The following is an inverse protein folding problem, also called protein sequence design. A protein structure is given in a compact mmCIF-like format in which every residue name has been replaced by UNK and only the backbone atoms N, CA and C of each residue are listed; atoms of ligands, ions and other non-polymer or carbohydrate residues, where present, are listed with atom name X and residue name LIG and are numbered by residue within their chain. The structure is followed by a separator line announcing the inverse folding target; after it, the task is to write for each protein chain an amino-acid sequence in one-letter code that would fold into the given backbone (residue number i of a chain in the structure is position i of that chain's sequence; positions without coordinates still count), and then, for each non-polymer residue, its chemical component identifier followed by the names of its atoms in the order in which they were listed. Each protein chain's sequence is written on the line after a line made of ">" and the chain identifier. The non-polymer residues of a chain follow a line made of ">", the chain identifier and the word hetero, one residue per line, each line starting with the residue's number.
data_IF_126645118075
#
_entry.id   IF_126645118075
#
_cell.length_a   1.000
_cell.length_b   1.000
_cell.length_c   1.000
_cell.angle_alpha   90.00
_cell.angle_beta   90.00
_cell.angle_gamma   90.00
#
_symmetry.space_group_name_H-M   'P 1'
#
loop_
_entity.id
_entity.type
_entity.pdbx_description
1 polymer ?
#
# COMPACT_ATOMS: atom_id res chain seq x y z
N UNK A 1 -0.67 20.23 -40.34
CA UNK A 1 -1.12 19.09 -39.38
C UNK A 1 -1.58 19.42 -38.41
N UNK A 2 -1.89 19.69 -37.45
CA UNK A 2 -2.02 19.67 -36.12
C UNK A 2 -2.10 18.69 -35.29
N UNK A 3 -1.07 17.82 -35.63
CA UNK A 3 -0.98 16.28 -34.35
C UNK A 3 -1.59 17.01 -32.78
N UNK A 4 -2.92 16.65 -32.62
CA UNK A 4 -3.67 17.24 -31.55
C UNK A 4 -2.79 16.57 -30.26
N UNK A 5 -2.10 17.05 -29.34
CA UNK A 5 -0.93 16.88 -28.52
C UNK A 5 -1.75 16.06 -27.49
N UNK A 6 -3.27 16.09 -27.09
CA UNK A 6 -4.45 15.47 -26.29
C UNK A 6 -4.98 15.30 -27.33
N UNK A 7 -4.34 13.75 -27.51
CA UNK A 7 -5.14 12.42 -28.10
C UNK A 7 -6.03 11.68 -27.31
N UNK A 8 -7.33 11.40 -27.09
CA UNK A 8 -8.58 11.41 -26.26
C UNK A 8 -7.77 9.46 -26.12
N UNK A 9 -7.30 9.28 -26.85
CA UNK A 9 -6.70 7.51 -26.93
C UNK A 9 -5.96 7.61 -25.84
N UNK A 10 -4.67 8.28 -26.14
CA UNK A 10 -3.38 8.18 -25.10
C UNK A 10 -3.84 8.34 -23.58
N UNK A 11 -4.65 9.64 -22.98
CA UNK A 11 -5.58 9.49 -22.03
C UNK A 11 -6.44 8.73 -21.64
N UNK A 12 -7.29 7.87 -22.54
CA UNK A 12 -8.24 6.89 -22.02
C UNK A 12 -7.36 5.60 -21.88
N UNK A 13 -6.54 5.29 -22.35
CA UNK A 13 -5.45 3.71 -22.27
C UNK A 13 -4.59 4.36 -21.24
N UNK A 14 -4.45 5.69 -21.02
CA UNK A 14 -3.17 5.73 -19.62
C UNK A 14 -4.46 5.97 -18.34
N UNK A 15 -5.48 6.43 -18.21
CA UNK A 15 -6.29 6.31 -17.31
C UNK A 15 -6.94 4.97 -16.98
N UNK A 16 -7.27 3.91 -18.05
CA UNK A 16 -7.81 2.66 -18.00
C UNK A 16 -6.87 1.76 -17.29
N UNK A 17 -5.62 2.00 -17.88
CA UNK A 17 -4.24 1.61 -16.99
C UNK A 17 -4.13 1.82 -15.50
N UNK A 18 -3.95 3.11 -15.55
CA UNK A 18 -4.45 3.98 -13.45
C UNK A 18 -5.33 3.14 -12.59
N UNK A 19 -6.24 3.44 -13.59
CA UNK A 19 -7.25 2.22 -12.55
C UNK A 19 -6.98 0.88 -12.36
N UNK A 20 -6.69 0.38 -13.15
CA UNK A 20 -6.35 -1.33 -12.94
C UNK A 20 -5.25 -1.76 -12.11
N UNK A 21 -4.16 -0.62 -12.49
CA UNK A 21 -3.18 -0.60 -11.16
C UNK A 21 -3.55 -0.29 -9.62
N UNK A 22 -4.27 0.47 -9.87
CA UNK A 22 -5.10 1.01 -8.21
C UNK A 22 -6.16 -0.08 -7.62
N UNK A 23 -6.88 -0.81 -8.12
CA UNK A 23 -7.06 -1.85 -8.09
C UNK A 23 -6.35 -2.92 -7.90
N UNK A 24 -5.13 -3.25 -8.58
CA UNK A 24 -4.14 -4.10 -7.86
C UNK A 24 -3.79 -3.92 -6.25
N UNK A 25 -3.54 -2.46 -6.43
CA UNK A 25 -2.73 -2.04 -4.98
C UNK A 25 -3.37 -2.03 -3.60
N UNK A 26 -4.97 -1.92 -4.06
CA UNK A 26 -6.43 -1.95 -3.34
C UNK A 26 -6.56 -3.27 -2.23
N UNK A 27 -5.78 -4.48 -3.14
CA UNK A 27 -5.60 -5.72 -2.30
C UNK A 27 -4.45 -5.63 -1.56
N UNK A 28 -3.42 -4.89 -1.16
CA UNK A 28 -2.52 -4.54 -0.04
C UNK A 28 -3.03 -4.41 0.93
N UNK A 29 -4.27 -3.54 1.77
CA UNK A 29 -4.57 -3.86 2.99
C UNK A 29 -5.06 -5.04 3.57
N UNK A 30 -5.84 -5.99 2.23
CA UNK A 30 -6.51 -7.58 2.59
C UNK A 30 -5.83 -8.11 2.95
N UNK A 31 -4.35 -8.08 2.06
CA UNK A 31 -2.97 -9.05 2.16
C UNK A 31 -2.34 -8.96 3.77
N UNK A 32 -2.19 -7.75 4.07
CA UNK A 32 -1.81 -6.90 5.57
C UNK A 32 -2.05 -7.81 6.89
N UNK A 33 -3.86 -7.45 6.78
CA UNK A 33 -4.79 -7.77 7.81
C UNK A 33 -5.07 -9.20 8.13
N UNK A 34 -4.99 -9.47 6.45
CA UNK A 34 -4.21 -11.46 6.85
C UNK A 34 -3.67 -11.79 7.72
N UNK A 35 -2.41 -11.67 7.09
CA UNK A 35 -1.11 -11.83 7.50
C UNK A 35 -1.79 -11.38 8.79
N UNK A 36 -1.44 -9.98 8.99
CA UNK A 36 -1.87 -9.81 10.92
C UNK A 36 -2.78 -10.60 11.42
N UNK A 37 -3.89 -10.94 10.66
CA UNK A 37 -4.88 -12.21 11.66
C UNK A 37 -4.05 -13.33 12.05
N UNK A 38 -3.29 -14.08 11.01
CA UNK A 38 -2.06 -14.97 11.36
C UNK A 38 -0.85 -14.97 12.23
N UNK A 39 -0.91 -13.59 12.56
CA UNK A 39 0.42 -13.22 13.66
C UNK A 39 1.87 -13.66 12.78
N UNK A 40 1.59 -13.15 11.59
CA UNK A 40 2.76 -13.73 10.51
C UNK A 40 3.68 -12.21 10.32
N UNK A 41 2.67 -10.81 10.48
CA UNK A 41 3.31 -10.15 10.59
C UNK A 41 1.98 -8.80 11.65
N UNK A 42 3.35 -8.13 12.87
CA UNK A 42 2.69 -7.61 14.10
C UNK A 42 2.26 -5.81 13.52
N UNK A 43 1.32 -5.45 14.02
CA UNK A 43 1.64 -3.66 13.93
C UNK A 43 2.84 -3.27 14.00
N UNK A 44 3.59 -4.03 15.12
CA UNK A 44 5.00 -3.08 15.52
C UNK A 44 6.75 -3.52 14.16
N UNK A 45 5.74 -5.07 13.39
CA UNK A 45 7.23 -5.12 12.35
C UNK A 45 6.42 -3.90 11.83
N UNK A 46 5.39 -3.82 10.93
CA UNK A 46 4.87 -2.78 9.78
C UNK A 46 5.42 -1.66 10.16
N UNK A 47 5.25 -0.58 11.52
CA UNK A 47 5.40 0.52 11.98
C UNK A 47 7.28 0.50 11.90
N UNK A 48 7.95 -0.35 12.15
CA UNK A 48 9.21 -0.49 11.97
C UNK A 48 9.79 -0.51 10.58
N UNK A 49 8.96 -1.30 9.40
CA UNK A 49 9.09 -1.10 7.81
C UNK A 49 8.39 -0.08 7.07
N UNK A 50 8.43 1.19 7.84
CA UNK A 50 8.05 2.23 6.81
C UNK A 50 8.87 2.88 6.09
N UNK A 51 10.06 2.91 6.43
CA UNK A 51 11.15 3.24 5.30
C UNK A 51 11.26 2.28 4.14
N UNK A 52 10.93 1.29 3.98
CA UNK A 52 10.95 -0.11 3.32
C UNK A 52 10.07 -0.29 2.35
N UNK A 53 8.40 -0.03 2.96
CA UNK A 53 7.29 0.04 2.63
C UNK A 53 7.14 1.61 1.59
N UNK A 54 7.32 2.59 1.67
CA UNK A 54 7.68 3.65 0.99
C UNK A 54 8.53 3.63 -0.17
N UNK A 55 9.46 2.81 -0.32
CA UNK A 55 10.89 2.57 -0.66
C UNK A 55 9.77 0.86 -2.00
N UNK A 56 8.88 0.41 -1.79
CA UNK A 56 8.73 -0.80 -2.28
C UNK A 56 7.36 0.27 -3.03
N UNK A 57 6.10 1.04 -2.47
CA UNK A 57 5.30 1.96 -3.07
C UNK A 57 6.04 2.56 -4.46
N UNK A 58 7.01 3.53 -4.12
CA UNK A 58 7.77 3.92 -5.16
C UNK A 58 7.86 3.16 -6.14
N UNK A 59 8.96 2.14 -6.02
CA UNK A 59 9.30 1.22 -7.20
C UNK A 59 8.27 0.48 -8.03
N UNK A 60 7.30 0.03 -6.83
CA UNK A 60 5.71 -0.24 -7.47
C UNK A 60 5.16 0.62 -8.35
N UNK A 61 5.27 2.31 -8.33
CA UNK A 61 4.70 3.17 -8.50
C UNK A 61 5.34 3.34 -10.14
N UNK A 62 6.53 3.19 -9.98
CA UNK A 62 7.05 3.23 -11.65
C UNK A 62 7.40 2.54 -12.31
N UNK A 63 6.70 1.11 -11.96
CA UNK A 63 6.40 -0.50 -13.24
C UNK A 63 5.25 0.45 -13.26
N UNK A 64 4.17 0.36 -12.01
CA UNK A 64 2.89 0.30 -12.47
C UNK A 64 2.39 1.74 -13.83
N UNK A 65 2.87 2.78 -13.36
CA UNK A 65 3.13 4.00 -14.06
C UNK A 65 3.40 4.35 -15.79
N UNK A 66 2.69 3.74 -16.68
CA UNK A 66 3.42 3.99 -17.97
C UNK A 66 3.98 4.99 -18.13
N UNK A 67 3.73 6.03 -17.81
CA UNK A 67 4.06 7.85 -17.86
C UNK A 67 5.46 8.09 -17.26
N UNK A 68 6.18 7.19 -16.64
CA UNK A 68 7.31 7.36 -15.82
C UNK A 68 7.32 8.41 -15.51
N UNK A 69 6.43 9.71 -15.14
CA UNK A 69 6.69 11.05 -15.20
C UNK A 69 6.62 10.89 -13.10
N UNK A 70 7.13 12.14 -12.39
CA UNK A 70 7.51 12.35 -10.97
C UNK A 70 6.17 12.04 -10.67
N UNK A 71 5.12 13.59 -11.50
CA UNK A 71 3.83 13.52 -10.60
C UNK A 71 3.02 12.39 -10.82
N UNK A 72 2.88 12.05 -11.82
CA UNK A 72 1.81 10.35 -11.45
C UNK A 72 2.19 9.72 -10.54
N UNK A 73 3.62 9.18 -10.62
CA UNK A 73 3.80 8.59 -9.97
C UNK A 73 3.92 8.70 -8.28
N UNK A 74 4.13 9.47 -7.81
CA UNK A 74 3.81 10.56 -6.43
C UNK A 74 2.42 10.26 -6.37
N UNK A 75 1.29 10.69 -7.62
CA UNK A 75 0.05 10.38 -7.48
C UNK A 75 -0.62 8.87 -7.06
N UNK A 76 -0.08 7.93 -7.60
CA UNK A 76 -0.07 6.94 -7.05
C UNK A 76 0.54 6.52 -5.80
N UNK A 77 1.41 6.49 -5.28
CA UNK A 77 2.24 6.56 -4.32
C UNK A 77 1.98 6.95 -3.11
N UNK A 78 1.75 8.14 -3.01
CA UNK A 78 0.72 8.50 -2.04
C UNK A 78 -0.52 7.81 -1.32
N UNK A 79 -1.64 7.31 -2.26
CA UNK A 79 -3.19 7.06 -1.90
C UNK A 79 -2.48 5.33 -1.07
N UNK A 80 -1.38 5.26 -2.51
CA UNK A 80 -0.97 3.83 -1.59
C UNK A 80 -0.22 3.82 -0.38
N UNK A 81 0.36 4.70 0.05
CA UNK A 81 0.99 4.72 1.37
C UNK A 81 -0.15 4.63 2.32
N UNK A 82 -1.30 5.60 2.39
CA UNK A 82 -2.07 5.83 3.06
C UNK A 82 -3.00 4.37 2.94
N UNK A 83 -3.28 3.65 2.39
CA UNK A 83 -3.64 2.22 2.35
C UNK A 83 -2.91 1.42 3.42
N UNK A 84 -1.25 2.18 2.91
CA UNK A 84 -0.37 0.86 4.37
C UNK A 84 -0.86 1.53 5.78
N UNK A 85 -0.75 2.55 5.83
CA UNK A 85 -0.67 3.23 7.20
C UNK A 85 -2.37 3.01 7.71
N UNK A 86 -3.40 3.05 7.13
CA UNK A 86 -4.65 2.66 7.39
C UNK A 86 -4.54 0.69 8.00
N UNK A 87 -3.79 -0.17 7.28
CA UNK A 87 -4.13 -1.10 7.50
C UNK A 87 -2.91 -1.43 8.45
N UNK A 88 -2.07 -1.14 8.70
CA UNK A 88 -1.19 -0.77 10.34
C UNK A 88 -1.78 -0.89 11.26
N UNK A 89 -2.75 0.45 11.13
CA UNK A 89 -4.05 0.94 11.85
C UNK A 89 -5.12 -0.12 12.89
N UNK A 90 -5.54 -0.64 11.28
CA UNK A 90 -7.06 -1.63 11.56
C UNK A 90 -5.89 -3.37 12.08
N UNK A 91 -4.85 -3.44 11.57
CA UNK A 91 -3.97 -4.47 11.81
C UNK A 91 -3.64 -4.48 13.47
N UNK A 92 -3.97 -3.30 14.28
CA UNK A 92 -4.19 -2.92 15.48
C UNK A 92 -4.63 -3.52 16.42
N UNK A 93 -5.96 -3.98 16.13
CA UNK A 93 -7.11 -4.32 16.90
C UNK A 93 -7.48 -5.53 16.26
N UNK A 94 -6.78 -6.07 15.02
CA UNK A 94 -6.63 -7.83 14.43
C UNK A 94 -6.07 -8.88 15.22
N UNK A 95 -4.68 -7.74 15.01
CA UNK A 95 -3.73 -8.62 15.78
C UNK A 95 -3.96 -9.54 17.40
N UNK A 96 -3.45 -10.67 17.55
CA UNK A 96 -3.24 -11.31 18.54
C UNK A 96 -2.73 -10.84 19.40
N UNK A 97 -2.82 -10.64 20.75
CA UNK A 97 -2.47 -9.99 21.81
C UNK A 97 -0.85 -10.86 21.97
N UNK A 98 0.62 -10.48 21.91
CA UNK A 98 1.71 -10.59 22.35
C UNK A 98 1.44 -11.43 23.22
N UNK A 99 2.02 -12.66 23.91
CA UNK A 99 1.83 -13.79 24.76
C UNK A 99 2.44 -13.17 26.03
N UNK A 100 3.83 -12.04 26.12
CA UNK A 100 4.52 -11.00 26.81
C UNK A 100 3.02 -10.77 28.09
N UNK A 101 2.32 -10.31 27.38
CA UNK A 101 1.22 -9.71 28.20
C UNK A 101 0.51 -10.23 29.15
N UNK A 102 0.76 -11.98 28.84
CA UNK A 102 0.00 -13.36 29.98
C UNK A 102 0.69 -13.84 31.17
N UNK A 103 2.18 -12.92 30.81
CA UNK A 103 3.59 -14.13 32.34
C UNK A 103 3.10 -12.46 33.33
N UNK A 104 2.74 -11.19 32.69
CA UNK A 104 2.63 -10.52 34.29
C UNK A 104 1.50 -10.51 34.96
N UNK A 105 0.63 -11.27 34.64
CA UNK A 105 -0.70 -10.83 35.36
C UNK A 105 -0.75 -12.28 36.12
N UNK A 106 0.33 -13.28 36.05
CA UNK A 106 0.12 -14.37 36.88
C UNK A 106 0.91 -14.11 37.84
N UNK A 107 1.95 -13.80 38.37
CA UNK A 107 3.35 -13.20 38.99
C UNK A 107 2.76 -12.14 40.47
N UNK A 108 1.51 -12.01 40.06
CA UNK A 108 0.50 -11.04 41.75
C UNK A 108 -0.30 -11.78 42.07
#
# INVERSE_FOLDING_TARGET
>A
DLVPMISVNAYTSFASAFVLAFGLVFQLPIVILFLARLGIVTPASLAAGRRYALMAIVVAAAVLTPGTDVFSQVLMAVPTYLLYEASIWIARFVAPKPAEQQQSAVTR
#
